data_IF_316467515059
#
_entry.id   IF_316467515059
#
_cell.length_a   1.000
_cell.length_b   1.000
_cell.length_c   1.000
_cell.angle_alpha   90.00
_cell.angle_beta   90.00
_cell.angle_gamma   90.00
#
_symmetry.space_group_name_H-M   'P 1'
#
loop_
_entity.id
_entity.type
_entity.pdbx_description
1 polymer ?
#
# COMPACT_ATOMS: atom_id res chain seq x y z
N UNK A 1 -21.97 -59.62 -29.22
CA UNK A 1 -21.54 -58.24 -30.16
C UNK A 1 -21.16 -56.98 -29.00
N UNK A 2 -21.95 -56.45 -29.22
CA UNK A 2 -21.77 -54.78 -28.00
C UNK A 2 -20.81 -55.38 -26.89
N UNK A 3 -21.04 -56.56 -26.50
CA UNK A 3 -19.98 -56.50 -25.08
C UNK A 3 -18.29 -56.80 -25.64
N UNK A 4 -18.39 -57.56 -26.80
CA UNK A 4 -17.24 -58.25 -27.32
C UNK A 4 -16.25 -56.56 -27.69
N UNK A 5 -17.06 -55.69 -28.26
CA UNK A 5 -16.65 -54.89 -29.06
C UNK A 5 -16.15 -53.66 -27.82
N UNK A 6 -16.58 -53.80 -26.52
CA UNK A 6 -16.75 -52.38 -25.00
C UNK A 6 -15.31 -53.54 -24.36
N UNK A 7 -15.26 -54.21 -24.59
CA UNK A 7 -13.87 -54.73 -23.98
C UNK A 7 -12.66 -54.62 -24.59
N UNK A 8 -12.89 -54.75 -26.38
CA UNK A 8 -11.30 -54.84 -27.30
C UNK A 8 -11.22 -53.34 -26.94
N UNK A 9 -12.22 -52.03 -26.62
CA UNK A 9 -12.22 -50.68 -26.76
C UNK A 9 -11.15 -50.41 -25.43
N UNK A 10 -11.59 -51.09 -24.43
CA UNK A 10 -11.03 -50.99 -22.73
C UNK A 10 -9.26 -51.44 -22.77
N UNK A 11 -9.33 -52.73 -23.54
CA UNK A 11 -8.17 -53.38 -23.79
C UNK A 11 -7.08 -52.77 -24.42
N UNK A 12 -7.71 -51.75 -25.66
CA UNK A 12 -6.78 -50.99 -26.70
C UNK A 12 -6.59 -49.57 -25.84
N UNK A 13 -7.75 -49.08 -25.47
CA UNK A 13 -7.27 -47.76 -24.19
C UNK A 13 -6.42 -48.41 -23.09
N UNK A 14 -6.06 -49.05 -22.01
CA UNK A 14 -5.59 -49.45 -21.54
C UNK A 14 -3.98 -49.81 -22.02
N UNK A 15 -3.97 -50.54 -23.21
CA UNK A 15 -2.76 -50.87 -23.54
C UNK A 15 -1.89 -49.55 -24.37
N UNK A 16 -2.79 -48.13 -24.80
CA UNK A 16 -2.07 -46.91 -25.30
C UNK A 16 -1.90 -46.33 -24.16
N UNK A 17 -2.78 -45.94 -22.55
CA UNK A 17 -1.99 -45.23 -21.80
C UNK A 17 -0.72 -45.89 -21.16
N UNK A 18 -0.73 -47.30 -21.18
CA UNK A 18 0.18 -47.70 -20.09
C UNK A 18 2.09 -47.70 -21.75
N UNK A 19 1.35 -47.55 -23.02
CA UNK A 19 2.46 -46.98 -23.82
C UNK A 19 3.03 -45.78 -23.70
N UNK A 20 2.09 -44.66 -23.29
CA UNK A 20 2.27 -43.32 -23.16
C UNK A 20 3.07 -43.38 -21.61
N UNK A 21 2.76 -43.72 -20.54
CA UNK A 21 3.39 -43.78 -19.63
C UNK A 21 4.84 -44.53 -19.30
N UNK A 22 5.31 -45.67 -20.52
CA UNK A 22 6.36 -45.89 -20.37
C UNK A 22 7.62 -44.94 -20.81
N UNK A 23 6.90 -44.62 -21.93
CA UNK A 23 8.18 -43.38 -23.15
C UNK A 23 8.50 -41.93 -22.16
N UNK A 24 6.86 -41.96 -21.59
CA UNK A 24 6.68 -39.87 -21.61
C UNK A 24 6.50 -40.04 -20.25
N UNK A 25 6.73 -40.75 -18.80
CA UNK A 25 5.91 -41.16 -17.62
C UNK A 25 7.33 -39.27 -17.37
N UNK A 26 8.43 -39.33 -17.62
CA UNK A 26 9.57 -38.32 -17.40
C UNK A 26 8.92 -36.53 -17.90
N UNK A 27 8.43 -36.69 -19.15
CA UNK A 27 8.22 -35.34 -19.67
C UNK A 27 6.51 -35.02 -19.42
N UNK A 28 6.27 -36.25 -19.15
CA UNK A 28 4.30 -35.67 -18.51
C UNK A 28 4.51 -35.36 -17.05
N UNK A 29 5.54 -35.51 -16.05
CA UNK A 29 6.04 -35.41 -14.61
C UNK A 29 6.76 -33.83 -15.10
N UNK A 30 7.41 -33.53 -15.61
CA UNK A 30 7.72 -32.60 -15.76
C UNK A 30 6.79 -31.61 -16.34
N UNK A 31 6.81 -31.30 -17.08
CA UNK A 31 5.33 -30.37 -18.18
C UNK A 31 4.47 -30.25 -16.62
N UNK A 32 3.65 -31.41 -15.86
CA UNK A 32 3.10 -31.08 -15.02
C UNK A 32 3.54 -30.28 -13.55
N UNK A 33 5.26 -30.48 -13.16
CA UNK A 33 5.74 -30.11 -12.44
C UNK A 33 5.66 -28.42 -12.77
N UNK A 34 6.07 -27.83 -13.80
CA UNK A 34 5.82 -26.66 -14.69
C UNK A 34 4.74 -25.98 -15.00
N UNK A 35 3.81 -26.86 -14.96
CA UNK A 35 1.95 -26.27 -15.48
C UNK A 35 1.99 -25.81 -13.82
N UNK A 36 2.00 -26.53 -12.55
CA UNK A 36 1.68 -25.93 -11.05
C UNK A 36 2.56 -25.45 -11.00
N UNK A 37 4.35 -25.12 -11.07
CA UNK A 37 4.50 -24.09 -10.85
C UNK A 37 4.48 -22.87 -11.37
N UNK A 38 4.07 -22.73 -12.81
CA UNK A 38 3.02 -21.55 -13.60
C UNK A 38 1.91 -21.07 -12.43
N UNK A 39 1.29 -21.98 -12.41
CA UNK A 39 0.12 -22.04 -11.54
C UNK A 39 0.33 -21.47 -10.36
N UNK A 40 1.10 -22.16 -9.67
CA UNK A 40 1.19 -21.14 -8.12
C UNK A 40 1.61 -19.51 -8.48
N UNK A 41 2.89 -19.89 -9.45
CA UNK A 41 3.15 -18.19 -9.61
C UNK A 41 2.32 -17.41 -9.79
N UNK A 42 1.11 -17.48 -10.89
CA UNK A 42 0.51 -16.81 -11.16
C UNK A 42 -1.02 -16.84 -9.87
N UNK A 43 -0.86 -17.86 -8.90
CA UNK A 43 -1.87 -17.80 -8.08
C UNK A 43 -1.28 -16.74 -7.00
N UNK A 44 -0.02 -17.04 -6.98
CA UNK A 44 0.50 -16.03 -5.75
C UNK A 44 0.98 -14.76 -6.28
N UNK A 45 1.07 -14.23 -7.34
CA UNK A 45 0.94 -12.99 -7.90
C UNK A 45 -0.56 -12.47 -7.78
N UNK A 46 -1.57 -13.20 -7.87
CA UNK A 46 -3.04 -12.79 -7.79
C UNK A 46 -3.56 -12.29 -6.54
N UNK A 47 -3.06 -13.43 -5.18
CA UNK A 47 -3.21 -13.50 -3.41
C UNK A 47 -2.57 -11.96 -3.30
N UNK A 48 -1.21 -11.63 -3.76
CA UNK A 48 -0.65 -10.46 -2.77
C UNK A 48 -1.28 -9.30 -2.71
N UNK A 49 -1.91 -9.12 -1.03
CA UNK A 49 -2.86 -7.69 -1.33
C UNK A 49 -2.20 -7.02 -1.45
N UNK A 50 -2.91 -5.81 -2.16
CA UNK A 50 -2.18 -4.52 -2.68
C UNK A 50 -2.63 -3.36 -2.44
N UNK A 51 -1.83 -3.07 -1.67
CA UNK A 51 -2.06 -1.52 -0.55
C UNK A 51 -2.04 -0.70 -2.00
N UNK A 52 -3.33 0.11 -1.43
CA UNK A 52 -4.25 1.42 -2.71
C UNK A 52 -3.16 2.35 -2.39
N UNK A 53 -2.67 2.47 -1.14
CA UNK A 53 -2.21 3.64 -0.73
C UNK A 53 -1.29 3.64 0.58
N UNK A 54 0.58 3.85 0.38
CA UNK A 54 1.33 3.41 1.59
C UNK A 54 1.65 5.02 1.90
N UNK A 55 1.25 4.74 3.53
CA UNK A 55 1.45 6.57 4.22
C UNK A 55 2.15 5.99 5.30
N UNK A 56 3.35 6.84 5.04
CA UNK A 56 4.62 6.82 6.17
C UNK A 56 4.45 8.42 7.00
N UNK A 57 3.83 7.59 8.92
CA UNK A 57 3.73 8.03 9.91
C UNK A 57 4.95 8.70 10.24
N UNK A 58 5.27 9.68 10.90
CA UNK A 58 6.09 9.96 11.17
C UNK A 58 5.98 10.79 12.64
N UNK A 59 6.54 10.42 14.05
CA UNK A 59 6.38 10.72 15.51
C UNK A 59 7.26 10.56 16.12
N UNK A 60 7.25 11.93 17.25
CA UNK A 60 7.94 11.69 18.14
C UNK A 60 7.91 10.34 19.53
N UNK A 61 6.44 10.57 19.49
CA UNK A 61 5.92 9.17 20.30
C UNK A 61 5.72 7.86 19.68
N UNK A 62 6.64 7.07 20.03
CA UNK A 62 6.47 5.43 20.11
C UNK A 62 5.54 4.67 20.41
N UNK A 63 4.65 5.40 21.35
CA UNK A 63 3.10 4.86 22.31
C UNK A 63 2.03 5.18 21.38
N UNK A 64 1.91 4.66 19.77
CA UNK A 64 0.96 5.18 18.86
C UNK A 64 0.75 3.47 18.78
N UNK A 65 -0.57 3.50 19.57
CA UNK A 65 -1.59 2.25 19.73
C UNK A 65 -1.73 2.03 18.57
N UNK A 66 -1.95 0.43 18.55
CA UNK A 66 -2.51 0.01 17.09
C UNK A 66 -3.56 0.21 16.49
N UNK A 67 -4.84 0.66 17.35
CA UNK A 67 -5.47 1.17 17.35
C UNK A 67 -5.73 2.46 16.94
N UNK A 68 -5.00 3.44 17.05
CA UNK A 68 -4.95 4.81 16.28
C UNK A 68 -4.38 4.95 15.44
N UNK A 69 -3.60 3.45 14.91
CA UNK A 69 -3.03 3.50 13.47
C UNK A 69 -4.25 3.00 12.79
N UNK A 70 -4.89 2.33 13.21
CA UNK A 70 -6.25 1.62 12.69
C UNK A 70 -7.73 2.45 12.42
N UNK A 71 -6.93 3.56 12.85
CA UNK A 71 -7.87 5.05 12.62
C UNK A 71 -7.26 5.67 11.79
N UNK A 72 -6.35 5.76 11.95
CA UNK A 72 -5.24 6.39 10.24
C UNK A 72 -5.91 5.99 9.26
N UNK A 73 -5.62 4.35 9.40
CA UNK A 73 -6.11 3.81 7.91
C UNK A 73 -7.53 3.94 7.66
N UNK A 74 -8.63 3.47 8.16
CA UNK A 74 -9.72 3.69 7.94
C UNK A 74 -10.50 5.12 8.34
N UNK A 75 -10.08 6.44 8.43
CA UNK A 75 -10.18 7.50 7.99
C UNK A 75 -10.19 7.77 6.70
N UNK A 76 -8.15 7.42 6.13
CA UNK A 76 -7.62 7.36 5.02
C UNK A 76 -8.52 7.18 3.86
N UNK A 77 -8.84 5.69 4.56
CA UNK A 77 -9.64 4.97 3.55
C UNK A 77 -11.12 5.73 2.86
N UNK A 78 -11.53 6.53 3.48
CA UNK A 78 -12.65 7.20 3.00
C UNK A 78 -12.44 8.09 1.93
N UNK A 79 -11.06 8.24 1.85
CA UNK A 79 -10.77 9.84 1.00
C UNK A 79 -9.72 9.12 -0.26
N UNK A 80 -9.41 7.76 -0.07
CA UNK A 80 -8.69 7.16 -1.19
C UNK A 80 -9.44 6.32 -1.99
N UNK A 81 -8.80 6.32 -3.37
CA UNK A 81 -9.90 5.36 -4.68
C UNK A 81 -9.03 4.10 -4.41
N UNK A 82 -10.01 3.35 -4.55
CA UNK A 82 -10.03 1.82 -5.17
C UNK A 82 -8.78 1.71 -6.37
N UNK A 83 -7.20 1.88 -6.11
CA UNK A 83 -6.55 2.09 -7.36
C UNK A 83 -6.47 0.54 -8.05
N UNK A 84 -6.77 -0.73 -7.14
CA UNK A 84 -6.52 -1.97 -7.70
C UNK A 84 -7.53 -2.58 -8.52
N UNK A 85 -8.48 -2.10 -8.27
CA UNK A 85 -10.27 -2.39 -8.98
C UNK A 85 -10.78 -3.63 -8.51
N UNK A 86 -10.44 -4.21 -7.50
CA UNK A 86 -10.90 -5.30 -6.57
C UNK A 86 -11.92 -5.45 -5.44
N UNK A 87 -12.13 -3.49 -5.46
CA UNK A 87 -13.60 -3.51 -4.45
C UNK A 87 -12.93 -3.06 -3.00
N UNK A 88 -11.71 -3.72 -2.64
CA UNK A 88 -11.87 -3.11 -1.59
C UNK A 88 -10.49 -2.18 -1.28
N UNK A 89 -10.55 -1.29 -0.35
CA UNK A 89 -9.45 -0.28 -0.53
C UNK A 89 -8.74 -0.56 1.35
N UNK A 90 -7.53 -0.75 0.55
CA UNK A 90 -6.53 -1.03 1.31
C UNK A 90 -5.41 0.00 1.85
N UNK A 91 -5.82 0.93 3.06
CA UNK A 91 -4.65 2.16 3.18
C UNK A 91 -3.53 1.51 4.04
N UNK A 92 -2.28 1.36 4.18
CA UNK A 92 -1.59 1.22 5.12
C UNK A 92 -0.59 2.31 5.60
N UNK A 93 -0.71 2.05 7.21
CA UNK A 93 0.57 3.43 7.72
C UNK A 93 1.53 2.63 8.43
N UNK A 94 2.94 2.71 7.65
CA UNK A 94 3.96 2.75 8.62
C UNK A 94 4.24 3.75 9.69
N UNK A 95 4.36 3.66 10.88
CA UNK A 95 4.45 4.38 11.78
C UNK A 95 6.04 4.07 12.28
N UNK A 96 6.77 5.16 12.14
CA UNK A 96 7.84 5.18 12.43
C UNK A 96 7.97 6.39 13.76
N UNK A 97 8.78 6.40 14.84
CA UNK A 97 8.82 7.11 15.63
C UNK A 97 10.44 7.64 15.98
N UNK A 98 10.47 8.86 15.99
CA UNK A 98 12.29 9.55 16.14
C UNK A 98 11.95 10.39 17.32
N UNK A 99 11.47 10.18 18.14
CA UNK A 99 11.98 11.06 19.39
C UNK A 99 12.71 10.82 20.69
N UNK A 100 13.76 12.08 20.90
CA UNK A 100 14.34 12.01 21.58
C UNK A 100 14.96 11.35 22.79
N UNK A 101 13.67 10.90 23.74
CA UNK A 101 13.54 9.93 24.78
C UNK A 101 13.59 8.36 24.50
N UNK A 102 13.68 7.86 23.46
CA UNK A 102 13.58 6.89 23.36
C UNK A 102 15.31 6.44 22.99
N UNK A 103 15.62 5.24 22.97
CA UNK A 103 17.17 4.32 23.00
C UNK A 103 17.41 4.55 21.21
N UNK A 104 18.85 5.31 21.41
CA UNK A 104 19.62 5.93 20.95
C UNK A 104 19.52 5.29 19.64
N UNK A 105 20.02 4.20 19.46
CA UNK A 105 20.37 3.10 18.37
C UNK A 105 19.05 2.37 17.58
N UNK A 106 17.53 2.64 18.52
CA UNK A 106 16.66 2.52 17.67
C UNK A 106 15.89 3.88 17.12
N UNK A 107 15.95 4.81 17.41
CA UNK A 107 16.06 6.01 17.05
C UNK A 107 16.77 6.66 15.58
N UNK A 108 18.05 6.35 15.48
CA UNK A 108 18.58 6.06 14.67
C UNK A 108 18.34 5.23 13.48
N UNK A 109 17.79 3.95 14.04
CA UNK A 109 17.21 2.97 12.64
C UNK A 109 16.26 3.39 11.88
N UNK A 110 15.39 3.78 12.65
CA UNK A 110 14.58 4.86 11.99
C UNK A 110 14.48 5.81 11.39
N UNK A 111 15.61 6.50 11.68
CA UNK A 111 15.84 7.78 10.62
C UNK A 111 16.67 7.14 9.72
N UNK A 112 17.10 6.41 10.02
CA UNK A 112 17.95 5.38 8.36
C UNK A 112 16.64 4.64 7.91
N UNK A 113 15.68 4.10 8.06
CA UNK A 113 14.33 4.00 7.56
C UNK A 113 14.07 4.86 6.88
N UNK A 114 13.27 5.92 7.25
CA UNK A 114 12.80 7.16 6.89
C UNK A 114 14.02 7.37 5.48
N UNK A 115 15.09 7.76 5.37
CA UNK A 115 15.76 7.76 4.50
C UNK A 115 16.16 7.30 3.50
N UNK A 116 16.04 5.72 3.50
CA UNK A 116 15.88 4.89 2.74
C UNK A 116 14.46 4.25 1.82
N UNK A 117 13.21 4.61 2.78
CA UNK A 117 11.95 4.68 1.53
C UNK A 117 11.27 6.36 1.12
N UNK A 118 12.46 6.85 1.57
CA UNK A 118 12.66 8.44 0.34
C UNK A 118 13.78 7.80 -0.01
N UNK A 119 14.62 8.45 -1.12
CA UNK A 119 15.59 7.68 -2.26
C UNK A 119 14.82 6.61 -3.08
N UNK A 120 14.25 5.60 -1.92
CA UNK A 120 13.75 4.05 -3.17
C UNK A 120 12.45 4.74 -3.44
N UNK A 121 11.84 6.06 -2.76
CA UNK A 121 10.31 6.26 -3.46
C UNK A 121 9.50 5.46 -3.23
N UNK A 122 9.23 5.12 -2.44
CA UNK A 122 8.30 3.36 -1.87
C UNK A 122 6.96 4.06 -1.60
N UNK A 123 7.17 5.67 -1.01
CA UNK A 123 6.12 6.53 -0.02
C UNK A 123 5.61 7.71 -0.56
N UNK A 124 5.04 7.94 -0.88
CA UNK A 124 4.04 9.08 -1.39
C UNK A 124 3.67 10.09 -0.56
N UNK A 125 2.71 9.68 0.24
CA UNK A 125 2.20 10.18 1.12
C UNK A 125 3.27 10.36 2.52
N UNK A 126 2.79 11.60 3.28
CA UNK A 126 4.02 11.73 4.23
C UNK A 126 2.65 12.12 5.78
N UNK A 127 2.29 11.21 6.77
CA UNK A 127 1.66 12.31 7.89
C UNK A 127 2.96 12.43 9.03
N UNK A 128 2.21 13.36 9.62
CA UNK A 128 3.66 13.77 10.99
C UNK A 128 3.01 14.33 12.17
N UNK A 129 3.34 14.46 13.22
CA UNK A 129 3.10 15.35 14.09
C UNK A 129 4.16 16.82 14.00
N UNK A 130 4.01 17.17 15.06
CA UNK A 130 5.12 18.44 15.19
C UNK A 130 6.68 18.14 14.86
N UNK A 131 6.96 17.17 15.65
CA UNK A 131 8.24 16.93 15.58
C UNK A 131 8.78 15.99 14.39
N UNK A 132 8.01 15.08 13.91
CA UNK A 132 8.23 14.23 12.56
C UNK A 132 8.30 15.47 11.36
N UNK A 133 7.14 16.78 11.30
CA UNK A 133 7.13 17.46 10.21
C UNK A 133 8.47 18.79 10.10
N UNK A 134 9.19 18.61 11.61
CA UNK A 134 10.51 19.80 11.53
C UNK A 134 11.31 18.36 10.73
N UNK A 135 11.59 17.09 11.02
CA UNK A 135 12.69 16.71 10.28
C UNK A 135 12.31 16.16 9.29
N UNK A 136 11.03 16.09 8.60
CA UNK A 136 10.74 15.99 7.29
C UNK A 136 11.06 16.93 6.49
N UNK A 137 11.01 18.26 7.15
CA UNK A 137 11.28 19.50 6.00
C UNK A 137 13.02 20.32 6.15
N UNK A 138 13.45 19.56 7.16
CA UNK A 138 15.24 19.56 7.44
C UNK A 138 15.52 18.70 6.56
N UNK A 139 14.89 17.64 5.85
CA UNK A 139 15.65 16.96 5.08
C UNK A 139 15.35 17.11 3.53
N UNK A 140 14.33 18.30 3.61
CA UNK A 140 14.15 18.93 2.23
C UNK A 140 13.52 18.27 1.49
N UNK A 141 12.76 17.01 2.19
CA UNK A 141 11.28 15.69 1.45
C UNK A 141 10.42 15.72 1.39
N UNK A 142 9.54 17.06 1.30
CA UNK A 142 8.58 17.39 1.06
C UNK A 142 7.99 17.89 -0.05
N UNK A 143 6.89 17.98 -0.82
CA UNK A 143 6.44 18.91 -2.12
C UNK A 143 6.17 20.55 -1.39
N UNK A 144 6.15 21.13 -2.38
CA UNK A 144 5.14 22.61 -1.67
C UNK A 144 3.76 22.26 -2.44
N UNK A 145 2.63 22.28 -1.14
CA UNK A 145 1.59 21.94 -1.77
C UNK A 145 0.80 23.13 -2.13
N UNK A 146 1.15 24.16 -2.17
CA UNK A 146 0.28 25.12 -2.55
C UNK A 146 0.95 25.19 -3.67
N UNK A 147 1.98 24.98 -4.85
CA UNK A 147 2.09 24.99 -5.96
C UNK A 147 1.33 23.61 -6.28
N UNK A 148 1.30 22.30 -5.80
CA UNK A 148 0.27 20.95 -6.21
C UNK A 148 -1.24 21.41 -5.88
N UNK A 149 -1.79 22.62 -5.36
CA UNK A 149 -3.12 22.74 -4.90
C UNK A 149 -3.07 24.38 -4.88
N UNK A 150 -2.90 24.95 -6.40
CA UNK A 150 -2.97 26.79 -5.81
C UNK A 150 -4.41 27.22 -6.26
N UNK A 151 -4.91 26.32 -5.84
CA UNK A 151 -6.79 26.84 -5.58
C UNK A 151 -7.32 26.46 -4.09
N UNK A 152 -5.98 26.34 -3.30
CA UNK A 152 -6.29 25.79 -1.55
C UNK A 152 -5.31 26.89 -0.94
N UNK A 153 -5.71 27.91 0.16
CA UNK A 153 -5.04 28.43 1.01
C UNK A 153 -4.10 27.38 1.80
N UNK A 154 -3.06 27.22 1.71
CA UNK A 154 -2.54 26.50 2.31
C UNK A 154 -0.48 26.82 2.57
N UNK A 155 -0.17 26.29 3.82
CA UNK A 155 0.78 26.73 4.00
C UNK A 155 2.34 25.76 3.91
N UNK A 156 2.33 26.00 1.95
CA UNK A 156 3.49 25.68 1.84
C UNK A 156 3.61 24.07 2.08
N UNK A 157 4.45 23.35 2.55
CA UNK A 157 4.77 22.23 2.39
C UNK A 157 3.96 21.01 3.23
N UNK A 158 3.03 21.94 3.69
CA UNK A 158 2.09 21.28 4.35
C UNK A 158 0.10 21.16 5.14
N UNK A 159 -0.20 20.39 5.20
CA UNK A 159 -1.60 20.96 5.90
C UNK A 159 -1.94 20.36 6.70
N UNK A 160 -2.23 21.13 7.66
CA UNK A 160 -2.99 21.00 9.27
C UNK A 160 -4.49 20.20 9.29
N UNK A 161 -4.46 19.28 9.86
CA UNK A 161 -5.62 18.38 9.89
C UNK A 161 -6.60 18.15 10.74
N UNK A 162 -6.30 19.31 12.26
CA UNK A 162 -7.02 19.27 14.14
C UNK A 162 -7.32 19.94 12.86
N UNK A 163 -8.12 20.99 12.83
CA UNK A 163 -9.52 21.68 13.34
C UNK A 163 -10.50 21.23 11.08
N UNK A 164 -10.07 20.08 10.56
CA UNK A 164 -10.76 19.62 9.56
C UNK A 164 -12.06 18.36 10.02
N UNK A 165 -12.96 18.61 8.96
CA UNK A 165 -13.81 16.81 9.49
C UNK A 165 -12.90 15.70 9.12
N UNK A 166 -11.26 15.39 8.66
CA UNK A 166 -11.26 14.56 9.14
C UNK A 166 -10.67 13.91 10.52
N UNK A 167 -10.54 15.07 11.46
CA UNK A 167 -10.08 15.11 13.09
C UNK A 167 -11.17 14.61 13.77
N UNK A 168 -12.80 15.21 12.86
CA UNK A 168 -13.93 15.24 13.74
C UNK A 168 -14.68 13.87 13.50
N UNK A 169 -13.88 12.75 12.64
CA UNK A 169 -14.48 11.49 12.51
C UNK A 169 -14.88 10.50 13.30
N UNK A 170 -15.63 9.74 13.97
CA UNK A 170 -15.65 9.11 14.86
C UNK A 170 -14.77 7.66 15.01
N UNK A 171 -13.68 7.41 14.21
CA UNK A 171 -12.71 6.90 14.23
C UNK A 171 -11.55 7.39 14.89
N UNK A 172 -11.15 9.23 15.17
CA UNK A 172 -10.33 9.61 15.08
C UNK A 172 -10.25 10.64 17.20
N UNK A 173 -11.52 9.89 17.09
CA UNK A 173 -12.26 10.97 18.73
C UNK A 173 -11.25 10.75 19.70
N UNK A 174 -10.00 9.97 20.06
CA UNK A 174 -9.18 9.47 20.62
C UNK A 174 -7.99 9.85 20.28
N UNK A 175 -7.47 10.63 19.23
CA UNK A 175 -6.60 11.59 18.40
C UNK A 175 -6.39 12.72 19.03
N UNK A 176 -5.32 12.58 20.19
CA UNK A 176 -4.97 14.30 20.74
C UNK A 176 -3.81 14.94 19.98
N UNK A 177 -2.88 14.44 19.31
CA UNK A 177 -1.61 15.59 18.51
C UNK A 177 -2.35 15.62 17.54
N UNK A 178 -1.23 17.14 17.20
CA UNK A 178 -0.83 17.32 15.89
C UNK A 178 -0.85 16.45 14.74
N UNK A 179 -1.87 16.68 14.03
CA UNK A 179 -1.26 16.00 12.79
C UNK A 179 -1.86 17.14 11.42
N UNK A 180 -0.22 16.57 10.63
CA UNK A 180 -0.01 16.90 9.68
C UNK A 180 -0.07 16.19 8.49
N UNK A 181 -0.76 16.47 6.79
CA UNK A 181 -0.64 15.84 6.22
C UNK A 181 0.80 16.69 4.63
N UNK A 182 1.21 16.06 4.50
CA UNK A 182 2.15 16.16 3.34
C UNK A 182 2.56 15.16 2.44
N UNK A 183 3.03 15.83 0.87
CA UNK A 183 3.48 14.83 0.05
C UNK A 183 5.17 14.82 -0.11
N UNK A 184 5.13 13.53 -0.52
CA UNK A 184 6.91 13.29 -0.55
C UNK A 184 7.18 14.58 -1.68
N UNK A 185 8.64 14.49 -2.14
CA UNK A 185 9.27 15.80 -3.08
C UNK A 185 9.36 14.25 -4.22
N UNK A 186 9.11 14.35 -5.22
CA UNK A 186 8.83 13.74 -6.46
C UNK A 186 9.67 14.50 -7.41
N UNK A 187 9.26 15.53 -7.64
CA UNK A 187 10.20 15.92 -8.95
C UNK A 187 11.64 16.59 -8.64
N UNK A 188 12.76 15.94 -9.99
CA UNK A 188 13.83 15.57 -9.62
C UNK A 188 14.70 15.40 -8.83
N UNK A 189 13.47 13.76 -8.59
CA UNK A 189 14.49 12.87 -7.95
C UNK A 189 14.08 11.83 -8.47
N UNK A 190 14.85 10.33 -8.56
CA UNK A 190 14.82 9.44 -9.15
C UNK A 190 13.73 8.96 -9.17
N UNK A 191 12.66 8.78 -8.21
CA UNK A 191 11.08 8.33 -8.50
C UNK A 191 10.30 9.02 -9.57
N UNK A 192 10.90 10.18 -10.20
CA UNK A 192 10.30 10.42 -11.54
C UNK A 192 10.82 9.59 -12.19
N UNK A 193 11.59 8.90 -12.20
CA UNK A 193 12.14 8.08 -13.61
C UNK A 193 11.17 6.56 -13.73
N UNK A 194 10.13 6.31 -12.60
CA UNK A 194 9.88 5.53 -12.48
C UNK A 194 8.13 5.48 -12.19
N UNK A 195 7.76 4.82 -13.50
CA UNK A 195 6.36 4.65 -13.83
C UNK A 195 5.24 4.44 -12.99
N UNK A 196 5.54 3.60 -11.72
CA UNK A 196 5.05 3.14 -11.10
C UNK A 196 4.94 4.38 -9.72
N UNK A 197 5.88 4.72 -9.67
CA UNK A 197 5.81 5.99 -8.76
C UNK A 197 5.58 7.40 -9.26
N UNK A 198 5.25 7.42 -10.27
CA UNK A 198 4.40 8.58 -11.07
C UNK A 198 2.97 7.90 -10.57
N UNK A 199 2.13 7.13 -10.65
CA UNK A 199 0.81 6.38 -10.73
C UNK A 199 0.56 6.37 -9.30
N UNK A 200 1.50 6.41 -8.20
CA UNK A 200 1.43 6.43 -6.44
C UNK A 200 1.32 7.76 -6.33
N UNK A 201 2.09 8.42 -6.77
CA UNK A 201 2.34 10.17 -6.65
C UNK A 201 0.80 10.48 -6.78
N UNK A 202 0.20 10.79 -8.16
CA UNK A 202 -0.96 11.29 -8.68
C UNK A 202 -2.36 10.77 -7.55
N UNK A 203 -2.13 9.17 -7.34
CA UNK A 203 -3.02 8.51 -6.25
C UNK A 203 -2.77 9.17 -5.32
N UNK A 204 -1.67 9.52 -3.96
CA UNK A 204 -1.51 10.35 -3.38
C UNK A 204 -2.02 11.63 -3.40
N UNK A 205 -1.78 12.51 -4.35
CA UNK A 205 -2.32 13.45 -4.73
C UNK A 205 -3.89 13.93 -4.38
N UNK A 206 -4.26 12.90 -4.78
CA UNK A 206 -5.61 12.92 -5.43
C UNK A 206 -6.31 12.72 -3.69
N UNK A 207 -6.07 12.01 -3.29
CA UNK A 207 -6.48 11.46 -1.34
C UNK A 207 -6.38 12.67 -0.84
N UNK A 208 -4.88 13.22 -1.64
CA UNK A 208 -4.82 14.54 -0.07
C UNK A 208 -5.67 15.75 -0.69
N UNK A 209 -5.84 16.01 -2.03
CA UNK A 209 -7.22 16.84 -2.47
C UNK A 209 -8.24 16.32 -2.08
N UNK A 210 -8.73 15.17 -1.73
CA UNK A 210 -9.89 14.36 -0.79
C UNK A 210 -10.10 15.21 0.09
N UNK A 211 -8.95 14.69 1.13
CA UNK A 211 -8.61 14.89 2.49
C UNK A 211 -9.08 16.66 2.56
N UNK A 212 -8.04 18.08 1.61
CA UNK A 212 -8.65 18.93 1.91
C UNK A 212 -10.34 19.33 1.33
N UNK A 213 -10.47 18.92 0.37
CA UNK A 213 -12.04 19.77 0.10
C UNK A 213 -13.03 19.28 0.74
N UNK A 214 -12.71 17.92 1.94
CA UNK A 214 -13.77 17.15 2.79
C UNK A 214 -14.61 16.32 1.84
N UNK A 215 -13.82 15.77 0.55
CA UNK A 215 -14.76 15.10 -0.42
C UNK A 215 -14.67 13.49 0.08
N UNK A 216 -15.30 12.91 1.09
CA UNK A 216 -15.86 11.84 1.06
C UNK A 216 -16.06 10.69 0.01
N UNK A 217 -15.36 9.89 -0.65
CA UNK A 217 -15.98 9.38 -1.84
C UNK A 217 -15.80 7.69 -1.73
N UNK A 218 -15.62 7.23 -0.38
CA UNK A 218 -15.95 5.95 0.01
C UNK A 218 -17.03 5.82 1.37
N UNK A 219 -18.05 5.96 1.22
CA UNK A 219 -18.97 5.30 2.20
C UNK A 219 -18.80 4.16 2.95
N UNK A 220 -17.51 4.43 3.77
CA UNK A 220 -17.52 3.21 4.65
C UNK A 220 -18.39 2.36 5.46
N UNK A 221 -18.47 0.83 4.38
CA UNK A 221 -19.36 0.30 5.35
C UNK A 221 -19.05 0.10 6.75
N UNK A 222 -19.84 0.51 7.42
CA UNK A 222 -20.15 1.00 9.02
C UNK A 222 -20.95 -0.42 9.23
N UNK A 223 -20.46 -1.68 9.15
CA UNK A 223 -20.96 -2.80 9.58
C UNK A 223 -20.30 -3.01 10.60
N UNK A 224 -21.12 -2.55 11.91
CA UNK A 224 -21.61 -3.34 12.53
C UNK A 224 -20.32 -3.58 13.92
#
# INVERSE_FOLDING_TARGET
MAEYQREADKYVKDKWYKNIWYHYKIPICLIGFFAFALFFFVYSSVTKEKIDLYVMYITEDPEVYTEKVNALESTLSLYTEDKTGDGEIVVFVDNIFIGDDHEDDVVYQNKERIMTALRAGSCMLILCDGEGLEYMTNAEALCDLSEEFPDTDLDGNYYTLNETSFMQKDTMVDWNNDLYISLRLYKGTVAELIPSSQVNFEHAKTTVSNVISDNVINIGDSNE
#
